data_IF_564565140459
#
_entry.id   IF_564565140459
#
_cell.length_a   1.000
_cell.length_b   1.000
_cell.length_c   1.000
_cell.angle_alpha   90.00
_cell.angle_beta   90.00
_cell.angle_gamma   90.00
#
_symmetry.space_group_name_H-M   'P 1'
#
loop_
_entity.id
_entity.type
_entity.pdbx_description
1 polymer ?
#
# COMPACT_ATOMS: atom_id res chain seq x y z
N UNK A 1 -27.37 -24.74 -6.16
CA UNK A 1 -26.98 -23.63 -6.76
C UNK A 1 -25.59 -24.32 -7.37
N UNK A 2 -25.25 -23.60 -8.86
CA UNK A 2 -24.00 -23.54 -9.17
C UNK A 2 -23.27 -22.61 -8.91
N UNK A 3 -22.45 -22.62 -7.73
CA UNK A 3 -20.80 -22.09 -7.31
C UNK A 3 -20.60 -21.08 -8.83
N UNK A 4 -20.35 -19.83 -8.35
CA UNK A 4 -19.62 -19.14 -9.72
C UNK A 4 -18.04 -19.31 -9.50
N UNK A 5 -17.60 -19.86 -10.67
CA UNK A 5 -15.94 -20.18 -10.79
C UNK A 5 -15.63 -18.57 -11.34
N UNK A 6 -14.76 -18.08 -9.89
CA UNK A 6 -13.57 -16.93 -9.98
C UNK A 6 -12.40 -16.85 -10.08
N UNK A 7 -11.45 -16.29 -11.04
CA UNK A 7 -9.95 -16.29 -10.55
C UNK A 7 -9.48 -15.26 -9.93
N UNK A 8 -9.33 -15.82 -8.68
CA UNK A 8 -8.82 -14.35 -7.31
C UNK A 8 -6.94 -14.65 -7.07
N UNK A 9 -6.91 -13.38 -7.44
CA UNK A 9 -5.21 -13.13 -7.47
C UNK A 9 -5.38 -12.06 -5.97
N UNK A 10 -3.84 -12.36 -5.09
CA UNK A 10 -3.46 -11.72 -4.28
C UNK A 10 -2.19 -12.21 -3.68
N UNK A 11 -1.71 -11.57 -2.66
CA UNK A 11 -0.45 -12.11 -2.20
C UNK A 11 -1.12 -13.02 -0.82
N UNK A 12 -0.26 -14.06 -0.19
CA UNK A 12 -0.76 -14.28 0.47
C UNK A 12 0.57 -14.11 2.07
N UNK A 13 -0.10 -13.83 2.44
CA UNK A 13 0.30 -12.59 3.95
C UNK A 13 -0.69 -13.47 4.82
N UNK A 14 -0.28 -13.49 6.26
CA UNK A 14 -0.48 -14.07 7.49
C UNK A 14 -2.31 -14.13 7.32
N UNK A 15 -3.16 -12.64 7.25
CA UNK A 15 -4.08 -12.72 7.27
C UNK A 15 -4.61 -13.24 5.92
N UNK A 16 -4.34 -13.57 4.97
CA UNK A 16 -4.94 -14.36 3.78
C UNK A 16 -4.94 -15.74 3.62
N UNK A 17 -3.51 -16.00 4.41
CA UNK A 17 -2.98 -17.25 3.55
C UNK A 17 -4.04 -18.29 3.82
N UNK A 18 -4.95 -18.52 5.02
CA UNK A 18 -6.11 -19.39 4.74
C UNK A 18 -6.80 -19.60 3.67
N UNK A 19 -7.51 -18.47 3.29
CA UNK A 19 -8.20 -17.95 2.36
C UNK A 19 -7.47 -18.77 1.23
N UNK A 20 -6.53 -18.14 1.06
CA UNK A 20 -5.87 -18.53 -0.32
C UNK A 20 -5.33 -20.46 -0.40
N UNK A 21 -4.95 -20.77 0.53
CA UNK A 21 -4.96 -22.29 0.82
C UNK A 21 -6.28 -22.60 0.42
N UNK A 22 -7.46 -22.25 0.33
CA UNK A 22 -8.80 -22.72 0.51
C UNK A 22 -9.44 -23.36 1.72
N UNK A 23 -8.87 -23.42 2.72
CA UNK A 23 -9.54 -23.17 4.35
C UNK A 23 -10.72 -22.47 4.36
N UNK A 24 -10.89 -21.09 3.79
CA UNK A 24 -12.23 -20.48 3.96
C UNK A 24 -13.01 -20.53 2.95
N UNK A 25 -14.05 -21.40 2.81
CA UNK A 25 -15.01 -21.22 1.69
C UNK A 25 -15.88 -19.63 1.84
N UNK A 26 -15.83 -19.00 -0.06
CA UNK A 26 -16.66 -18.50 -0.10
C UNK A 26 -17.83 -18.65 -1.05
N UNK A 27 -18.71 -17.69 0.02
CA UNK A 27 -19.96 -18.59 -0.09
C UNK A 27 -20.68 -18.16 -1.52
N UNK A 28 -20.85 -19.19 -2.51
CA UNK A 28 -21.72 -19.14 -4.15
C UNK A 28 -20.58 -18.58 -4.43
N UNK A 29 -19.03 -19.06 -4.14
CA UNK A 29 -17.99 -19.22 -5.05
C UNK A 29 -17.43 -20.48 -5.38
N UNK A 30 -16.82 -20.92 -6.33
CA UNK A 30 -15.90 -21.47 -6.55
C UNK A 30 -14.59 -20.91 -6.98
N UNK A 31 -13.60 -20.78 -6.16
CA UNK A 31 -12.62 -20.07 -6.14
C UNK A 31 -11.32 -20.55 -7.16
N UNK A 32 -10.83 -19.96 -8.07
CA UNK A 32 -9.26 -20.41 -8.32
C UNK A 32 -8.49 -19.03 -7.61
N UNK A 33 -7.84 -19.95 -6.75
CA UNK A 33 -6.40 -18.74 -6.27
C UNK A 33 -5.42 -18.65 -7.18
N UNK A 34 -4.85 -17.30 -7.60
CA UNK A 34 -3.62 -17.10 -7.84
C UNK A 34 -3.00 -16.28 -7.33
N UNK A 35 -1.53 -16.73 -7.27
CA UNK A 35 -0.48 -16.02 -6.03
C UNK A 35 1.15 -15.77 -6.57
N UNK A 36 1.51 -14.86 -6.33
CA UNK A 36 2.88 -14.52 -7.41
C UNK A 36 3.53 -14.42 -5.78
N UNK A 37 5.72 -14.18 -6.09
CA UNK A 37 6.43 -13.72 -5.07
C UNK A 37 5.86 -12.05 -5.45
N UNK A 38 6.05 -11.81 -6.58
CA UNK A 38 6.00 -10.40 -6.67
C UNK A 38 4.32 -10.02 -6.90
N UNK A 39 3.71 -9.14 -6.21
CA UNK A 39 2.39 -8.56 -6.27
C UNK A 39 2.07 -7.67 -7.05
N UNK A 40 3.31 -7.31 -7.80
CA UNK A 40 3.26 -6.28 -9.38
C UNK A 40 2.51 -7.35 -10.62
N UNK A 41 3.08 -9.17 -10.35
CA UNK A 41 2.75 -9.64 -11.25
C UNK A 41 1.01 -9.48 -11.16
N UNK A 42 0.51 -9.98 -10.02
CA UNK A 42 -0.92 -10.09 -10.06
C UNK A 42 -1.44 -8.49 -10.41
N UNK A 43 -1.18 -7.25 -10.09
CA UNK A 43 -1.84 -6.06 -10.75
C UNK A 43 -1.71 -6.13 -12.24
N UNK A 44 -0.52 -6.68 -12.99
CA UNK A 44 -0.42 -7.01 -14.60
C UNK A 44 -1.54 -7.58 -14.95
N UNK A 45 -1.75 -8.45 -14.28
CA UNK A 45 -2.90 -9.77 -15.04
C UNK A 45 -4.44 -9.19 -14.38
N UNK A 46 -4.40 -8.50 -13.21
CA UNK A 46 -5.64 -7.70 -13.23
C UNK A 46 -5.99 -6.89 -14.32
N UNK A 47 -5.06 -5.74 -14.43
CA UNK A 47 -4.98 -5.17 -15.29
C UNK A 47 -5.71 -5.59 -16.57
N UNK A 48 -4.71 -6.50 -17.31
CA UNK A 48 -4.93 -7.63 -18.29
C UNK A 48 -6.33 -8.06 -18.41
N UNK A 49 -7.00 -7.75 -17.38
CA UNK A 49 -8.45 -8.97 -17.64
C UNK A 49 -7.96 -10.20 -17.46
N UNK A 50 -7.08 -10.80 -17.11
CA UNK A 50 -6.59 -12.07 -16.64
C UNK A 50 -7.64 -12.50 -15.20
N UNK A 51 -7.98 -11.74 -14.32
CA UNK A 51 -8.22 -12.05 -12.99
C UNK A 51 -9.81 -11.22 -12.52
N UNK A 52 -10.61 -11.88 -12.46
CA UNK A 52 -12.12 -11.58 -11.61
C UNK A 52 -11.97 -10.60 -10.53
N UNK A 53 -11.07 -10.87 -9.54
CA UNK A 53 -11.16 -10.46 -8.35
C UNK A 53 -9.90 -10.51 -8.18
N UNK A 54 -8.73 -9.43 -7.44
CA UNK A 54 -7.48 -9.42 -7.09
C UNK A 54 -7.10 -8.13 -5.86
N UNK A 55 -6.07 -8.47 -5.05
CA UNK A 55 -5.39 -7.30 -4.46
C UNK A 55 -5.20 -6.61 -5.48
N UNK A 56 -5.19 -5.28 -5.70
CA UNK A 56 -4.37 -4.20 -6.18
C UNK A 56 -3.93 -3.17 -5.63
N UNK A 57 -2.92 -2.60 -6.34
CA UNK A 57 -2.76 -1.47 -5.97
C UNK A 57 -3.71 -0.06 -5.75
N UNK A 58 -3.59 0.66 -4.80
CA UNK A 58 -4.77 1.45 -5.07
C UNK A 58 -4.77 2.55 -5.88
N UNK A 59 -3.47 2.98 -5.78
CA UNK A 59 -3.18 3.94 -6.74
C UNK A 59 -3.80 3.52 -8.51
N UNK A 60 -3.00 1.95 -8.90
CA UNK A 60 -3.48 1.34 -10.09
C UNK A 60 -5.34 1.87 -10.11
N UNK A 61 -5.39 1.11 -9.45
CA UNK A 61 -7.04 0.91 -8.84
C UNK A 61 -7.99 2.33 -9.38
N UNK A 62 -7.45 3.16 -8.74
CA UNK A 62 -7.75 4.59 -9.28
C UNK A 62 -7.06 5.59 -10.31
N UNK A 63 -6.08 5.18 -11.24
CA UNK A 63 -6.00 5.61 -12.54
C UNK A 63 -6.68 4.71 -13.64
N UNK A 64 -7.47 3.41 -12.97
CA UNK A 64 -8.37 2.34 -14.11
C UNK A 64 -9.48 3.31 -13.87
N UNK A 65 -9.99 4.05 -13.14
CA UNK A 65 -10.99 4.84 -12.73
C UNK A 65 -10.82 5.94 -13.98
N UNK A 66 -10.43 7.04 -14.33
CA UNK A 66 -9.94 7.63 -14.76
C UNK A 66 -10.67 7.35 -16.06
N UNK A 67 -10.62 6.51 -16.46
CA UNK A 67 -11.11 5.64 -17.64
C UNK A 67 -12.62 5.57 -17.90
N UNK A 68 -13.09 6.19 -19.46
CA UNK A 68 -14.36 6.53 -19.33
C UNK A 68 -15.42 5.20 -19.18
N UNK A 69 -15.08 3.57 -18.98
CA UNK A 69 -15.28 2.81 -18.84
C UNK A 69 -14.48 2.22 -17.76
N UNK A 70 -14.30 2.22 -16.28
CA UNK A 70 -13.96 1.73 -15.48
C UNK A 70 -14.61 -0.12 -15.04
N UNK A 71 -13.52 -0.90 -15.27
CA UNK A 71 -13.83 -2.05 -15.67
C UNK A 71 -14.07 -2.54 -14.05
N UNK A 72 -13.45 -1.73 -13.14
CA UNK A 72 -13.57 -2.43 -11.83
C UNK A 72 -14.21 -1.50 -11.08
N UNK A 73 -14.59 -2.25 -9.53
CA UNK A 73 -14.93 -1.44 -8.38
C UNK A 73 -14.03 -1.84 -7.03
N UNK A 74 -13.81 -1.24 -5.78
CA UNK A 74 -13.27 -1.75 -4.95
C UNK A 74 -14.11 -2.52 -4.10
N UNK A 75 -13.81 -3.37 -3.35
CA UNK A 75 -14.09 -3.85 -1.93
C UNK A 75 -13.37 -3.26 -0.93
N UNK A 76 -14.30 -2.82 0.36
CA UNK A 76 -13.28 -1.92 0.98
C UNK A 76 -12.52 -3.17 1.84
N UNK A 77 -11.36 -3.95 1.52
CA UNK A 77 -10.61 -4.49 1.64
C UNK A 77 -9.27 -4.47 1.92
N UNK A 78 -8.52 -4.35 2.71
CA UNK A 78 -7.23 -3.56 2.75
C UNK A 78 -6.05 -4.82 3.06
N UNK A 79 -5.86 -5.35 2.65
CA UNK A 79 -4.25 -6.51 2.24
C UNK A 79 -3.45 -6.22 2.90
N UNK A 80 -2.98 -5.05 2.53
CA UNK A 80 -1.56 -3.77 2.69
C UNK A 80 -1.90 -2.77 3.38
N UNK A 81 -1.14 -2.89 4.51
CA UNK A 81 -0.67 -1.34 5.02
C UNK A 81 -0.01 -1.26 5.58
N UNK A 82 0.78 -0.02 5.88
CA UNK A 82 1.79 0.09 6.43
C UNK A 82 2.17 1.89 6.93
N UNK A 83 2.53 2.24 8.04
CA UNK A 83 3.16 3.28 8.38
C UNK A 83 4.57 3.71 6.85
N UNK A 84 4.78 5.03 6.78
CA UNK A 84 5.57 5.66 5.85
C UNK A 84 6.69 6.05 5.99
N UNK A 85 7.09 6.96 7.22
CA UNK A 85 8.06 7.24 7.72
C UNK A 85 9.40 6.88 7.70
N UNK A 86 9.06 4.94 8.19
CA UNK A 86 10.21 4.52 7.99
C UNK A 86 10.70 4.29 6.26
N UNK A 87 10.22 4.30 5.74
CA UNK A 87 10.34 4.26 3.90
C UNK A 87 11.05 5.31 3.50
N UNK A 88 11.43 6.50 4.13
CA UNK A 88 12.62 7.40 3.68
C UNK A 88 13.58 7.56 4.06
N UNK A 89 14.77 7.68 2.85
CA UNK A 89 15.98 7.12 3.27
C UNK A 89 16.94 8.37 3.03
N UNK A 90 17.75 8.89 3.39
CA UNK A 90 18.73 9.35 2.86
C UNK A 90 20.28 9.30 3.17
N UNK A 91 21.30 10.30 1.77
CA UNK A 91 22.36 9.96 2.38
C UNK A 91 22.86 11.15 3.15
N UNK A 92 24.41 10.64 3.68
CA UNK A 92 25.01 11.00 4.49
C UNK A 92 25.54 12.48 3.68
N UNK A 93 26.10 12.29 2.69
CA UNK A 93 26.29 13.85 1.72
C UNK A 93 25.20 14.61 1.72
N UNK A 94 24.40 14.58 1.57
CA UNK A 94 22.60 15.42 1.19
C UNK A 94 22.59 16.42 2.25
N UNK A 95 23.49 16.62 3.52
CA UNK A 95 22.96 17.58 4.30
C UNK A 95 21.73 17.87 4.99
N UNK A 96 20.76 16.83 4.43
CA UNK A 96 19.43 16.16 4.84
C UNK A 96 19.35 16.24 6.47
N UNK A 97 19.00 17.05 7.37
CA UNK A 97 18.59 16.99 8.74
C UNK A 97 17.46 16.56 9.55
N UNK A 98 16.36 17.12 8.98
CA UNK A 98 14.80 17.27 8.66
C UNK A 98 13.96 17.08 7.67
N UNK A 99 12.74 16.68 7.40
CA UNK A 99 11.62 16.61 6.78
C UNK A 99 11.81 17.95 5.57
N UNK A 100 11.95 18.94 6.05
CA UNK A 100 11.75 20.52 5.47
C UNK A 100 13.11 20.84 4.82
N UNK A 101 13.93 20.00 4.61
CA UNK A 101 15.79 19.91 4.01
C UNK A 101 15.27 19.12 2.71
N UNK A 102 13.91 18.34 2.50
CA UNK A 102 13.70 17.73 1.32
C UNK A 102 13.74 18.96 0.10
N UNK A 103 13.28 20.43 0.23
CA UNK A 103 12.63 20.75 -0.55
C UNK A 103 14.22 21.36 -1.48
N UNK A 104 14.27 21.57 -2.70
CA UNK A 104 15.40 21.88 -3.63
C UNK A 104 16.20 20.60 -4.07
N UNK A 105 15.71 18.92 -2.61
CA UNK A 105 16.70 18.29 -3.21
C UNK A 105 16.31 17.00 -4.54
N UNK A 106 17.26 15.80 -4.89
CA UNK A 106 16.51 15.16 -6.03
C UNK A 106 16.19 13.94 -5.11
N UNK A 107 15.10 13.19 -5.18
CA UNK A 107 14.45 12.18 -4.22
C UNK A 107 14.31 10.90 -5.44
N UNK A 108 14.91 9.51 -5.00
CA UNK A 108 14.07 8.29 -6.11
C UNK A 108 13.11 8.28 -4.96
N UNK A 109 12.19 7.61 -6.61
CA UNK A 109 10.67 7.17 -6.41
C UNK A 109 10.87 5.53 -6.41
N UNK A 110 10.37 4.29 -5.86
CA UNK A 110 10.05 3.36 -6.38
C UNK A 110 9.25 3.28 -7.05
N UNK A 111 9.62 2.52 -8.26
CA UNK A 111 8.84 1.46 -9.52
C UNK A 111 8.23 3.22 -10.52
N UNK A 112 7.29 3.71 -10.09
CA UNK A 112 6.64 4.58 -10.88
C UNK A 112 6.19 6.18 -10.17
N UNK A 113 6.10 6.90 -10.38
CA UNK A 113 5.72 7.94 -10.28
C UNK A 113 4.09 8.03 -9.66
N UNK A 114 3.89 8.45 -8.09
CA UNK A 114 2.78 8.31 -7.33
C UNK A 114 2.63 6.73 -6.88
N UNK A 115 3.13 5.36 -6.92
CA UNK A 115 2.77 4.34 -6.39
C UNK A 115 2.50 4.67 -4.74
N UNK A 116 1.93 3.71 -4.48
CA UNK A 116 0.98 3.66 -2.96
C UNK A 116 1.80 4.35 -1.83
N UNK A 117 3.25 3.98 -1.30
CA UNK A 117 4.11 4.67 -0.36
C UNK A 117 4.48 6.13 -0.73
N UNK A 118 4.60 6.50 -2.20
CA UNK A 118 4.61 7.88 -2.62
C UNK A 118 3.89 8.58 -2.96
N UNK A 119 2.63 8.07 -2.75
CA UNK A 119 1.47 9.08 -2.51
C UNK A 119 0.91 9.01 -1.16
N UNK A 120 1.12 8.39 -0.37
CA UNK A 120 1.26 8.37 1.12
C UNK A 120 2.42 9.33 1.61
N UNK A 121 3.52 9.19 1.22
CA UNK A 121 4.99 10.39 1.87
C UNK A 121 4.15 11.14 1.42
N UNK A 122 4.76 11.54 -0.02
CA UNK A 122 4.40 13.13 -0.56
C UNK A 122 2.98 13.63 0.25
N UNK A 123 2.32 13.23 0.27
CA UNK A 123 1.16 13.85 0.90
C UNK A 123 1.11 14.14 2.43
N UNK A 124 2.01 13.36 3.27
CA UNK A 124 2.86 13.56 4.51
C UNK A 124 3.39 14.60 4.63
N UNK A 125 4.60 14.06 3.57
CA UNK A 125 5.55 15.75 3.55
C UNK A 125 4.78 17.09 3.21
N UNK A 126 3.55 17.28 2.67
CA UNK A 126 2.71 18.47 2.29
C UNK A 126 2.42 18.68 3.47
N UNK A 127 1.89 18.00 3.98
CA UNK A 127 0.54 18.16 5.20
C UNK A 127 1.38 18.72 6.56
N UNK A 128 2.39 17.62 6.74
CA UNK A 128 2.99 17.42 8.16
C UNK A 128 4.67 19.03 8.55
N UNK A 129 5.10 18.68 7.06
CA UNK A 129 6.12 19.60 6.77
C UNK A 129 6.40 20.53 6.08
N UNK A 130 5.29 20.83 5.09
CA UNK A 130 5.16 21.88 4.36
C UNK A 130 6.13 21.71 2.94
N UNK A 131 6.42 20.44 2.47
CA UNK A 131 7.29 19.99 1.63
C UNK A 131 6.46 19.74 0.25
N UNK A 132 6.15 20.02 -0.70
CA UNK A 132 5.51 19.86 -1.93
C UNK A 132 6.32 18.96 -3.17
N UNK A 133 5.52 17.96 -4.10
CA UNK A 133 6.62 17.30 -4.83
C UNK A 133 7.22 18.36 -5.72
N UNK A 134 6.60 19.65 -5.87
CA UNK A 134 6.91 20.71 -7.17
C UNK A 134 8.13 21.55 -6.52
N UNK A 135 8.39 21.60 -5.24
CA UNK A 135 9.62 21.80 -4.35
C UNK A 135 10.78 20.96 -4.67
N UNK A 136 10.73 18.98 -5.83
CA UNK A 136 12.00 18.62 -5.14
C UNK A 136 11.70 18.33 -6.60
N UNK A 137 13.21 17.36 -6.89
CA UNK A 137 13.22 16.74 -8.25
C UNK A 137 13.24 15.17 -7.89
N UNK A 138 12.92 14.35 -9.28
CA UNK A 138 12.28 12.84 -8.64
C UNK A 138 12.86 12.07 -9.57
N UNK A 139 13.69 11.07 -9.33
CA UNK A 139 14.06 10.00 -10.10
C UNK A 139 13.52 8.41 -9.58
N UNK A 140 12.68 8.13 -11.12
CA UNK A 140 12.14 7.52 -10.87
C UNK A 140 13.01 5.80 -10.57
N UNK A 141 13.01 4.25 -10.17
CA UNK A 141 13.75 3.49 -10.68
C UNK A 141 13.50 2.53 -9.64
N UNK A 142 14.47 1.33 -10.03
CA UNK A 142 14.27 0.02 -8.18
C UNK A 142 14.78 0.22 -7.49
N UNK A 143 14.96 0.12 -6.42
CA UNK A 143 15.84 0.46 -5.05
C UNK A 143 17.01 -0.42 -5.28
N UNK A 144 17.20 -1.97 -5.23
CA UNK A 144 18.55 -2.63 -5.40
C UNK A 144 18.41 -3.46 -6.35
N UNK A 145 17.61 -3.12 -7.58
CA UNK A 145 17.36 -3.64 -8.63
C UNK A 145 16.74 -2.64 -9.87
N UNK A 146 17.58 -2.75 -11.36
CA UNK A 146 16.96 -1.91 -12.24
C UNK A 146 15.39 -2.30 -12.48
N UNK A 147 14.23 -1.13 -12.44
CA UNK A 147 12.98 -1.27 -13.03
C UNK A 147 12.92 -0.70 -13.96
N UNK A 148 12.57 -1.28 -15.36
CA UNK A 148 11.98 -0.98 -16.71
C UNK A 148 11.29 -0.26 -16.61
N UNK A 149 11.07 1.01 -17.55
CA UNK A 149 9.48 1.36 -17.55
C UNK A 149 8.46 1.06 -18.28
N UNK A 150 6.70 0.82 -17.72
CA UNK A 150 5.74 -0.51 -17.87
C UNK A 150 5.12 0.63 -18.19
N UNK A 151 4.09 0.48 -19.64
CA UNK A 151 3.07 1.23 -19.87
C UNK A 151 1.22 0.85 -19.52
N UNK A 152 1.54 -0.53 -18.79
CA UNK A 152 0.05 -1.57 -19.09
C UNK A 152 -0.63 -0.61 -18.01
N UNK A 153 -0.22 0.45 -17.33
CA UNK A 153 -1.29 1.68 -16.71
C UNK A 153 -0.68 3.37 -16.66
N UNK A 154 -1.51 4.11 -16.75
CA UNK A 154 -1.49 5.53 -17.53
C UNK A 154 -0.45 5.80 -16.15
N UNK A 155 0.76 6.30 -16.32
CA UNK A 155 1.23 7.37 -15.43
C UNK A 155 1.78 8.84 -15.75
N UNK A 156 0.37 9.63 -15.48
CA UNK A 156 0.27 10.51 -15.46
C UNK A 156 1.39 11.63 -14.58
N UNK A 157 1.97 12.58 -15.42
CA UNK A 157 3.24 13.49 -14.13
C UNK A 157 2.65 14.76 -14.44
N UNK A 158 2.24 15.40 -12.95
CA UNK A 158 1.28 16.83 -13.49
C UNK A 158 2.78 17.63 -14.17
N UNK A 159 1.72 18.93 -14.73
CA UNK A 159 2.63 19.95 -14.42
C UNK A 159 3.18 20.79 -13.75
N UNK A 160 4.68 21.05 -13.58
CA UNK A 160 5.51 21.65 -12.90
C UNK A 160 6.15 20.51 -11.92
N UNK A 161 5.95 19.40 -11.92
CA UNK A 161 7.00 18.39 -11.44
C UNK A 161 7.54 17.87 -12.07
N UNK A 162 8.92 18.03 -11.92
CA UNK A 162 10.23 17.32 -12.68
C UNK A 162 10.78 15.70 -12.06
N UNK A 163 10.28 15.15 -13.16
CA UNK A 163 10.38 13.77 -12.93
C UNK A 163 11.39 13.56 -14.07
N UNK A 164 12.03 12.19 -13.73
CA UNK A 164 12.70 11.61 -14.50
C UNK A 164 12.92 10.00 -14.12
N UNK A 165 13.14 9.19 -15.41
CA UNK A 165 13.76 7.77 -15.04
C UNK A 165 15.09 7.92 -14.70
N UNK A 166 15.83 6.78 -13.60
CA UNK A 166 17.15 6.16 -13.87
C UNK A 166 17.60 6.02 -14.97
N UNK A 167 18.89 5.89 -15.09
CA UNK A 167 19.65 4.79 -16.09
C UNK A 167 18.79 3.34 -15.99
N UNK A 168 18.84 2.49 -17.40
CA UNK A 168 18.39 1.45 -17.36
C UNK A 168 19.19 0.29 -16.42
N UNK A 169 20.39 0.66 -16.35
CA UNK A 169 21.24 -0.54 -15.51
C UNK A 169 21.49 -0.06 -13.88
N UNK A 170 20.53 1.37 -13.92
CA UNK A 170 21.24 2.08 -12.74
C UNK A 170 20.09 1.50 -11.24
N UNK A 171 20.39 1.66 -10.16
CA UNK A 171 19.51 1.34 -9.19
C UNK A 171 19.49 2.95 -8.64
N UNK A 172 18.12 2.55 -7.84
CA UNK A 172 18.05 3.97 -6.56
C UNK A 172 19.69 4.13 -5.16
N UNK A 173 19.73 2.84 -5.28
CA UNK A 173 19.89 2.51 -3.62
C UNK A 173 21.49 3.08 -4.24
N UNK A 174 22.01 2.55 -5.64
CA UNK A 174 23.60 3.02 -5.54
C UNK A 174 23.45 4.49 -6.13
N UNK A 175 22.51 5.10 -6.92
CA UNK A 175 22.07 6.34 -6.62
C UNK A 175 22.46 7.17 -5.60
N UNK A 176 21.35 6.87 -4.46
CA UNK A 176 22.13 7.51 -2.95
C UNK A 176 23.05 6.75 -2.04
N UNK A 177 23.88 6.32 -2.63
CA UNK A 177 25.07 5.29 -1.54
C UNK A 177 26.20 6.87 -2.08
N UNK A 178 26.11 6.96 -3.74
CA UNK A 178 27.05 7.64 -4.30
C UNK A 178 26.57 9.41 -4.28
N UNK A 179 25.57 9.34 -3.74
CA UNK A 179 24.96 11.02 -3.61
C UNK A 179 24.45 11.65 -4.77
N UNK A 180 24.18 10.89 -6.25
CA UNK A 180 23.29 11.00 -7.07
C UNK A 180 22.27 11.34 -6.81
N UNK A 181 21.53 10.63 -5.63
CA UNK A 181 20.06 11.43 -5.20
C UNK A 181 20.50 11.75 -3.90
N UNK A 182 19.63 12.14 -3.33
CA UNK A 182 19.77 12.99 -1.85
C UNK A 182 19.00 12.39 -0.98
N UNK A 183 17.74 11.64 -1.64
CA UNK A 183 16.97 10.95 -0.79
C UNK A 183 16.05 9.99 -1.17
N UNK A 184 16.03 8.43 -1.08
CA UNK A 184 14.86 7.92 -1.62
C UNK A 184 13.27 7.37 -0.98
N UNK A 185 12.49 7.50 -1.38
CA UNK A 185 11.25 7.09 -0.89
C UNK A 185 11.21 5.53 -1.78
N UNK A 186 11.20 4.25 -0.91
CA UNK A 186 11.22 3.11 -0.94
C UNK A 186 9.94 1.68 -0.18
N UNK A 187 9.65 1.19 -1.49
CA UNK A 187 9.22 0.01 -0.49
C UNK A 187 10.02 -0.95 0.52
N UNK A 188 11.29 -1.11 -0.58
CA UNK A 188 12.05 -1.62 0.39
C UNK A 188 13.42 -0.81 1.43
N UNK A 189 13.94 -1.68 2.50
CA UNK A 189 14.96 -1.16 2.71
C UNK A 189 15.93 -1.52 2.21
N UNK A 190 16.83 -0.40 1.57
CA UNK A 190 18.02 -0.87 0.54
C UNK A 190 19.03 -1.84 1.55
N UNK A 191 19.44 -2.86 0.68
CA UNK A 191 20.25 -3.81 1.22
C UNK A 191 21.64 -3.22 1.80
N UNK A 192 22.22 -1.83 1.41
CA UNK A 192 23.05 -1.26 1.59
C UNK A 192 23.13 -1.14 3.04
N UNK A 193 22.09 -0.63 3.41
CA UNK A 193 21.40 -0.07 4.89
C UNK A 193 21.45 -1.12 5.83
N UNK A 194 20.85 -2.22 5.64
CA UNK A 194 20.86 -3.73 6.60
C UNK A 194 22.29 -4.54 6.32
N UNK A 195 22.98 -4.13 5.12
CA UNK A 195 24.39 -4.27 5.26
C UNK A 195 25.21 -3.82 6.19
N UNK A 196 25.14 -2.68 7.39
CA UNK A 196 25.80 -1.68 7.86
C UNK A 196 26.35 -0.77 6.75
N UNK A 197 26.02 0.06 5.64
CA UNK A 197 26.65 1.19 5.07
C UNK A 197 26.64 2.20 6.34
N UNK A 198 27.45 3.01 5.97
CA UNK A 198 27.47 4.36 7.02
C UNK A 198 27.14 5.94 6.03
N UNK A 199 26.71 5.37 4.89
CA UNK A 199 26.75 6.88 3.71
C UNK A 199 25.19 6.97 3.67
N UNK A 200 24.40 6.01 4.23
CA UNK A 200 22.87 6.39 4.17
C UNK A 200 22.33 5.91 5.49
N UNK A 201 21.27 6.95 5.57
CA UNK A 201 20.36 6.52 6.54
C UNK A 201 18.74 6.29 6.64
N UNK A 202 18.20 6.22 7.52
CA UNK A 202 16.50 6.87 7.51
C UNK A 202 16.51 8.39 7.83
N UNK A 203 15.60 8.90 7.51
CA UNK A 203 15.28 10.24 8.07
C UNK A 203 14.56 10.64 8.95
N UNK A 204 13.88 9.78 9.57
CA UNK A 204 13.22 9.47 10.78
C UNK A 204 13.92 8.53 11.48
N UNK A 205 14.92 8.49 12.16
CA UNK A 205 15.52 7.19 13.07
C UNK A 205 14.61 6.84 14.13
N UNK A 206 13.92 7.87 14.55
CA UNK A 206 12.93 6.71 15.66
C UNK A 206 11.72 6.85 15.10
N UNK A 207 11.54 6.29 13.76
CA UNK A 207 10.17 6.09 13.03
C UNK A 207 8.92 5.50 13.76
N UNK A 208 9.28 4.58 14.69
CA UNK A 208 8.32 3.96 15.25
C UNK A 208 7.44 4.91 16.09
N UNK A 209 8.35 6.03 16.44
CA UNK A 209 7.48 6.74 17.74
C UNK A 209 6.71 8.16 17.16
N UNK A 210 7.39 8.44 15.65
CA UNK A 210 7.00 9.57 14.90
C UNK A 210 5.41 8.37 14.11
N UNK A 211 5.74 7.51 13.88
CA UNK A 211 4.18 6.67 12.99
C UNK A 211 2.95 6.92 14.07
N UNK A 212 3.46 6.46 15.38
CA UNK A 212 2.72 6.35 16.66
C UNK A 212 1.89 7.57 17.02
N UNK A 213 2.78 8.77 16.73
CA UNK A 213 2.17 10.67 17.44
C UNK A 213 1.49 10.43 16.04
N UNK A 214 1.74 10.28 15.00
CA UNK A 214 1.05 10.52 13.44
C UNK A 214 -0.45 9.83 13.39
N UNK A 215 0.03 8.82 14.14
CA UNK A 215 -1.44 7.66 14.11
C UNK A 215 -2.19 8.55 15.34
N UNK A 216 -2.09 8.76 16.35
CA UNK A 216 -2.63 9.53 17.62
C UNK A 216 -3.12 11.25 17.44
N UNK A 217 -2.78 11.48 16.65
CA UNK A 217 -3.27 13.12 16.01
C UNK A 217 -4.03 12.91 14.81
N UNK A 218 -4.20 11.54 13.88
CA UNK A 218 -4.70 11.26 12.05
C UNK A 218 -5.87 10.66 12.64
N UNK A 219 -5.49 9.78 12.88
CA UNK A 219 -6.34 9.00 13.42
C UNK A 219 -5.98 7.63 11.73
N UNK A 220 -4.85 7.88 11.26
CA UNK A 220 -5.06 7.47 9.87
C UNK A 220 -3.71 6.47 9.65
N UNK A 221 -4.26 5.37 9.28
CA UNK A 221 -3.52 4.26 9.61
C UNK A 221 -2.97 3.91 7.77
N UNK A 222 -2.11 4.32 7.17
CA UNK A 222 -1.71 3.84 5.48
C UNK A 222 -2.35 3.13 5.06
N UNK A 223 -3.38 2.56 3.93
CA UNK A 223 -3.50 1.37 3.28
C UNK A 223 -2.86 1.64 2.13
N UNK A 224 -2.09 0.28 1.51
CA UNK A 224 -1.40 0.67 0.10
C UNK A 224 -2.28 0.23 -0.98
N UNK A 225 -2.56 -1.15 -0.53
CA UNK A 225 -4.14 -2.02 -1.49
C UNK A 225 -5.46 -1.85 -1.44
N UNK A 226 -6.07 -2.48 -1.97
CA UNK A 226 -7.49 -2.14 -2.19
C UNK A 226 -7.94 -3.51 -2.50
N UNK A 227 -8.86 -4.48 -2.46
CA UNK A 227 -9.35 -5.47 -3.29
C UNK A 227 -10.20 -5.50 -4.37
N UNK A 228 -10.15 -5.15 -5.40
CA UNK A 228 -11.09 -4.82 -6.80
C UNK A 228 -11.39 -6.14 -7.15
N UNK A 229 -12.63 -5.72 -7.70
CA UNK A 229 -13.65 -6.45 -8.39
C UNK A 229 -14.15 -6.29 -9.93
N UNK A 230 -14.45 -6.93 -10.85
CA UNK A 230 -14.83 -6.62 -11.83
C UNK A 230 -16.46 -5.98 -11.87
N UNK A 231 -16.63 -4.93 -12.63
CA UNK A 231 -18.14 -3.80 -12.52
C UNK A 231 -19.22 -5.22 -12.74
N UNK A 232 -18.78 -6.03 -13.71
CA UNK A 232 -19.74 -6.67 -14.52
C UNK A 232 -20.12 -7.81 -13.31
N UNK A 233 -19.42 -8.72 -13.00
CA UNK A 233 -19.34 -9.30 -11.52
C UNK A 233 -20.37 -9.30 -10.21
N UNK A 234 -20.13 -7.46 -10.07
CA UNK A 234 -21.19 -7.45 -9.03
C UNK A 234 -22.28 -7.14 -9.55
N UNK A 235 -22.64 -6.42 -10.97
CA UNK A 235 -23.65 -6.33 -11.42
C UNK A 235 -24.78 -7.45 -11.49
N UNK A 236 -24.08 -8.73 -12.03
CA UNK A 236 -24.72 -10.26 -12.01
C UNK A 236 -25.02 -10.42 -11.04
N UNK A 237 -24.37 -10.34 -9.88
CA UNK A 237 -23.79 -11.20 -9.06
C UNK A 237 -23.49 -10.56 -7.36
N UNK A 238 -24.59 -9.48 -7.31
CA UNK A 238 -24.52 -8.51 -5.78
C UNK A 238 -24.07 -9.30 -4.47
N UNK A 239 -24.44 -10.52 -4.47
CA UNK A 239 -23.99 -10.94 -3.40
C UNK A 239 -22.35 -11.59 -3.15
N UNK A 240 -22.16 -11.58 -4.81
CA UNK A 240 -20.24 -12.14 -4.27
C UNK A 240 -19.54 -11.24 -3.43
N UNK A 241 -19.76 -9.53 -3.70
CA UNK A 241 -19.44 -8.85 -2.82
C UNK A 241 -18.67 -9.22 -1.15
N UNK A 242 -20.79 -9.18 -1.03
CA UNK A 242 -20.80 -9.92 0.57
C UNK A 242 -20.06 -10.82 1.17
N UNK A 243 -20.14 -11.98 0.14
CA UNK A 243 -19.36 -13.23 0.31
C UNK A 243 -18.30 -13.36 0.57
N UNK A 244 -17.31 -12.29 -0.67
CA UNK A 244 -15.94 -12.43 -1.04
C UNK A 244 -15.34 -11.47 0.52
N UNK A 245 -15.75 -10.60 0.99
CA UNK A 245 -15.18 -9.33 1.63
C UNK A 245 -15.86 -10.21 3.42
N UNK A 246 -16.78 -10.93 3.51
CA UNK A 246 -16.76 -11.92 4.88
C UNK A 246 -15.62 -12.94 5.15
N UNK A 247 -15.52 -13.59 3.94
CA UNK A 247 -14.30 -14.63 4.20
C UNK A 247 -12.98 -14.12 4.17
N UNK A 248 -12.86 -13.00 3.54
CA UNK A 248 -11.27 -12.08 3.69
C UNK A 248 -11.93 -11.78 5.17
N UNK A 249 -12.60 -11.03 6.12
CA UNK A 249 -12.57 -10.72 7.79
C UNK A 249 -12.62 -12.00 8.09
N UNK A 250 -13.02 -13.16 8.09
CA UNK A 250 -12.83 -14.49 8.89
C UNK A 250 -11.45 -14.45 9.14
N UNK A 251 -10.98 -14.78 7.79
CA UNK A 251 -9.06 -15.16 7.84
C UNK A 251 -8.36 -14.20 8.63
N UNK A 252 -8.47 -12.57 8.22
CA UNK A 252 -8.23 -12.08 9.34
C UNK A 252 -8.14 -12.31 10.89
N UNK A 253 -9.82 -12.40 11.26
CA UNK A 253 -10.22 -12.49 12.46
C UNK A 253 -9.92 -13.43 13.12
N UNK A 254 -9.29 -14.41 12.07
CA UNK A 254 -8.67 -15.82 12.96
C UNK A 254 -7.51 -15.45 13.38
N UNK A 255 -6.58 -14.62 12.34
CA UNK A 255 -4.84 -14.11 12.49
C UNK A 255 -5.29 -13.85 13.93
N UNK A 256 -5.82 -12.80 13.95
CA UNK A 256 -5.98 -11.89 15.50
C UNK A 256 -6.24 -13.20 16.75
N UNK A 257 -7.42 -13.30 16.40
CA UNK A 257 -7.44 -14.39 17.59
C UNK A 257 -6.91 -15.30 17.95
N UNK A 258 -5.52 -15.46 17.00
CA UNK A 258 -4.65 -16.71 17.40
C UNK A 258 -3.18 -15.59 17.85
N UNK A 259 -3.21 -14.76 17.62
CA UNK A 259 -2.40 -13.71 18.45
C UNK A 259 -2.58 -13.22 19.79
N UNK A 260 -3.90 -13.13 19.85
CA UNK A 260 -4.39 -13.02 21.01
C UNK A 260 -4.17 -13.89 22.33
N UNK A 261 -4.28 -15.39 21.74
CA UNK A 261 -4.28 -16.67 22.51
C UNK A 261 -2.67 -16.88 23.02
N UNK A 262 -1.99 -16.47 21.44
CA UNK A 262 -0.32 -16.46 21.98
C UNK A 262 -0.05 -15.72 23.17
N UNK A 263 -0.52 -14.58 22.86
CA UNK A 263 0.06 -13.42 23.63
C UNK A 263 -0.47 -13.66 25.00
N UNK A 264 -1.43 -14.20 25.31
CA UNK A 264 -1.92 -15.29 26.68
C UNK A 264 -1.20 -16.08 27.15
N UNK A 265 -0.36 -16.66 26.55
CA UNK A 265 0.43 -18.13 26.65
C UNK A 265 2.09 -17.95 26.99
N UNK A 266 2.24 -18.94 27.86
CA UNK A 266 3.91 -18.37 28.60
C UNK A 266 4.79 -19.46 27.43
N UNK A 267 4.07 -20.06 26.38
CA UNK A 267 5.12 -20.90 25.44
C UNK A 267 4.27 -20.79 23.84
N UNK A 268 4.59 -19.59 23.65
CA UNK A 268 4.32 -18.91 22.58
C UNK A 268 4.76 -19.68 20.87
N UNK A 269 3.74 -19.96 20.20
CA UNK A 269 4.03 -20.41 19.15
C UNK A 269 3.83 -19.77 18.06
N UNK A 270 4.91 -18.07 18.21
CA UNK A 270 4.93 -17.29 17.60
C UNK A 270 6.44 -16.69 17.76
N UNK A 271 7.81 -17.09 16.87
CA UNK A 271 9.44 -16.72 17.43
C UNK A 271 9.49 -15.36 17.42
N UNK A 272 8.54 -14.51 17.02
CA UNK A 272 8.71 -13.08 17.40
C UNK A 272 9.27 -12.82 19.20
N UNK A 273 10.53 -12.35 19.20
CA UNK A 273 10.88 -11.90 20.63
C UNK A 273 10.08 -11.10 20.81
N UNK A 274 9.89 -10.16 22.30
CA UNK A 274 8.82 -9.39 23.16
C UNK A 274 7.54 -9.66 21.84
N UNK A 275 7.16 -10.37 21.36
CA UNK A 275 5.70 -10.43 20.68
C UNK A 275 4.72 -9.88 21.74
N UNK A 276 4.59 -9.76 22.83
CA UNK A 276 3.59 -9.97 24.10
C UNK A 276 3.44 -8.57 24.05
N UNK A 277 5.16 -8.06 24.16
CA UNK A 277 4.93 -6.39 24.20
C UNK A 277 4.58 -5.50 23.13
N UNK A 278 4.86 -6.29 21.63
CA UNK A 278 4.09 -5.54 20.52
C UNK A 278 2.89 -5.93 20.46
N UNK A 279 2.52 -6.88 20.69
CA UNK A 279 0.47 -7.13 20.93
C UNK A 279 0.12 -6.25 21.61
N UNK A 280 0.59 -6.08 23.25
CA UNK A 280 -0.18 -4.70 24.04
C UNK A 280 0.19 -3.62 23.59
N UNK A 281 1.37 -3.27 22.92
CA UNK A 281 1.56 -1.89 22.38
C UNK A 281 0.42 -1.64 21.29
N UNK A 282 0.50 -2.82 20.05
CA UNK A 282 -0.68 -2.54 19.01
C UNK A 282 -1.73 -2.26 19.44
N UNK A 283 -2.12 -2.67 20.35
CA UNK A 283 -3.78 -2.69 20.77
C UNK A 283 -3.98 -2.00 21.81
N UNK A 284 -3.30 -0.97 22.41
CA UNK A 284 -2.86 0.42 23.06
C UNK A 284 -2.95 1.39 21.92
N UNK A 285 -2.17 1.50 20.43
CA UNK A 285 -2.43 2.63 19.73
C UNK A 285 -2.90 2.67 18.74
N UNK A 286 -3.75 1.15 18.23
CA UNK A 286 -4.20 1.30 17.06
C UNK A 286 -5.77 0.43 17.59
N UNK A 287 -6.12 0.02 18.92
CA UNK A 287 -7.09 -0.84 19.12
C UNK A 287 -7.22 -2.23 19.27
N UNK A 288 -8.18 -2.90 19.65
CA UNK A 288 -8.36 -4.44 19.39
C UNK A 288 -8.24 -4.84 17.87
N UNK A 289 -8.90 -4.78 16.89
CA UNK A 289 -8.67 -4.70 15.91
C UNK A 289 -7.92 -3.40 15.43
N UNK A 290 -6.77 -3.62 15.02
CA UNK A 290 -5.61 -2.74 14.49
C UNK A 290 -5.33 -3.68 12.58
N UNK A 291 -6.27 -4.36 11.96
CA UNK A 291 -6.51 -4.21 10.16
C UNK A 291 -7.47 -4.27 10.49
N UNK A 292 -8.32 -3.28 10.38
CA UNK A 292 -9.66 -2.97 9.82
C UNK A 292 -10.10 -3.07 8.57
N UNK A 293 -10.93 -3.70 8.49
CA UNK A 293 -11.51 -3.93 6.82
C UNK A 293 -12.80 -3.01 7.26
N UNK A 294 -13.90 -3.10 5.80
CA UNK A 294 -14.67 -1.91 5.93
C UNK A 294 -14.74 -0.61 5.89
N UNK A 295 -15.73 -0.03 5.08
CA UNK A 295 -15.56 1.55 4.79
C UNK A 295 -15.64 2.44 5.79
N UNK A 296 -16.73 2.23 6.81
CA UNK A 296 -16.63 3.52 8.50
C UNK A 296 -15.66 3.34 9.15
N UNK A 297 -14.82 2.61 9.58
CA UNK A 297 -13.23 2.46 10.17
C UNK A 297 -12.28 2.80 9.53
N UNK A 298 -12.63 3.23 8.19
CA UNK A 298 -11.27 3.58 6.83
C UNK A 298 -11.30 4.61 6.44
N UNK A 299 -12.41 4.92 6.61
CA UNK A 299 -13.14 6.33 5.74
C UNK A 299 -12.20 7.31 5.94
N UNK A 300 -11.50 7.99 6.90
CA UNK A 300 -10.63 9.25 7.22
C UNK A 300 -9.29 8.69 6.20
N UNK A 301 -9.07 7.43 6.20
CA UNK A 301 -8.16 6.87 5.59
C UNK A 301 -8.04 7.05 4.28
N UNK A 302 -9.41 6.20 3.81
CA UNK A 302 -9.48 6.30 2.56
C UNK A 302 -9.27 7.76 1.68
N UNK A 303 -10.33 9.14 1.91
CA UNK A 303 -10.39 9.91 2.17
C UNK A 303 -9.56 10.77 2.07
N UNK A 304 -8.59 10.76 2.72
CA UNK A 304 -7.10 11.27 2.82
C UNK A 304 -6.61 10.91 1.84
N UNK A 305 -5.93 9.71 1.43
CA UNK A 305 -5.52 9.40 -0.06
C UNK A 305 -6.00 9.20 -0.92
N UNK A 306 -7.68 9.70 -1.42
CA UNK A 306 -8.09 9.78 -2.15
C UNK A 306 -7.47 11.40 -2.68
N UNK A 307 -7.07 12.24 -1.30
CA UNK A 307 -7.41 14.09 -1.64
C UNK A 307 -5.62 13.84 -2.06
N UNK A 308 -4.75 13.07 -1.58
CA UNK A 308 -3.46 12.72 -1.74
C UNK A 308 -3.14 12.42 -3.35
N UNK A 309 -3.75 11.31 -3.56
CA UNK A 309 -3.84 11.30 -4.65
C UNK A 309 -3.92 12.29 -6.11
N UNK A 310 -5.54 12.74 -5.63
CA UNK A 310 -5.51 14.21 -6.59
C UNK A 310 -5.17 15.23 -6.67
N UNK A 311 -4.40 15.39 -5.39
CA UNK A 311 -3.86 16.88 -5.13
C UNK A 311 -1.82 16.74 -5.73
N UNK A 312 -1.51 15.34 -6.07
CA UNK A 312 -0.13 15.10 -6.80
C UNK A 312 -1.07 14.95 -8.19
N UNK A 313 -2.07 15.58 -9.12
CA UNK A 313 -2.34 15.19 -10.46
C UNK A 313 -2.49 13.93 -10.64
N UNK A 314 -2.78 12.64 -10.22
CA UNK A 314 -2.79 11.17 -10.32
C UNK A 314 -4.12 11.09 -10.76
N UNK A 315 -5.49 11.50 -10.63
CA UNK A 315 -6.51 11.59 -10.76
C UNK A 315 -7.09 13.21 -11.12
N UNK A 316 -7.78 12.55 -12.20
CA UNK A 316 -8.57 14.37 -12.69
C UNK A 316 -10.16 15.00 -11.66
N UNK A 317 -10.32 13.90 -11.26
CA UNK A 317 -11.41 14.13 -9.97
C UNK A 317 -11.50 13.27 -8.82
N UNK A 318 -11.32 14.39 -7.43
CA UNK A 318 -11.31 13.98 -6.37
C UNK A 318 -12.34 13.12 -5.63
N UNK A 319 -12.08 12.38 -5.87
CA UNK A 319 -13.10 11.22 -5.95
C UNK A 319 -13.45 11.01 -3.67
N UNK A 320 -14.59 10.65 -3.30
CA UNK A 320 -14.80 9.92 -2.32
C UNK A 320 -15.15 8.88 -2.04
N UNK A 321 -14.68 8.10 -0.44
CA UNK A 321 -15.00 6.59 -0.61
C UNK A 321 -16.21 6.07 -0.99
N UNK A 322 -17.51 6.82 -1.02
CA UNK A 322 -18.59 5.98 -1.33
C UNK A 322 -18.57 6.28 -2.99
N UNK A 323 -17.60 6.98 -3.90
CA UNK A 323 -17.75 6.80 -5.20
C UNK A 323 -16.85 5.40 -5.67
N UNK A 324 -16.11 4.81 -4.58
CA UNK A 324 -15.04 3.99 -5.42
C UNK A 324 -15.27 2.39 -4.96
N UNK A 325 -16.25 2.51 -3.71
CA UNK A 325 -16.85 1.44 -3.18
C UNK A 325 -18.18 0.49 -3.64
N UNK A 326 -18.08 -0.54 -3.49
CA UNK A 326 -19.50 -1.24 -4.29
C UNK A 326 -20.44 -0.94 -3.21
N UNK A 327 -21.53 -0.59 -3.68
CA UNK A 327 -23.08 -0.09 -2.68
C UNK A 327 -23.51 -1.08 -1.85
N UNK A 328 -23.18 -2.36 -2.10
CA UNK A 328 -23.61 -3.31 -0.96
C UNK A 328 -23.03 -3.34 0.43
N UNK A 329 -21.59 -2.83 0.22
CA UNK A 329 -20.54 -2.70 1.20
C UNK A 329 -20.39 -1.27 2.33
N UNK A 330 -20.88 -0.29 1.75
CA UNK A 330 -20.81 0.94 1.62
C UNK A 330 -21.03 1.03 3.37
N UNK A 331 -22.08 0.65 4.15
CA UNK A 331 -22.44 0.22 5.67
C UNK A 331 -21.57 -0.68 6.43
N UNK A 332 -20.31 -1.30 5.91
CA UNK A 332 -19.34 -2.02 6.75
C UNK A 332 -17.96 -1.43 7.30
#
# INVERSE_FOLDING_TARGET
>A
MNELPLRIGGYRYEHTRALFDGKIPIDGVQPTFVSSALISDVFEQMAGGELDVAEYGFTYFLRSWDTPESPLVALPIFPNRNFRHEALFVSERSGIGRPEDLAGKTIGEFALWGHDPGVWMKGILADEYGVTPEQCRWVIGGTDFPIPSFDWIPQPVPDGVDVRHAPEDATLADMLESGEIDALLSVDVPKALLNGSTTIRRLFPDYPSVERDYYHRTGVHPMMHVVAIRREIVAEHPEVARALYDAYCTDKDRLQDYYRDQASKQHMGVITPWFSALFEENRRVLGEDWWPYGVERNRKAVDTFLRYHHEQGLSRTLLTSDDIFTPTLLDT
#
